data_IF_940761317006
#
_entry.id   IF_940761317006
#
_cell.length_a   1.000
_cell.length_b   1.000
_cell.length_c   1.000
_cell.angle_alpha   90.00
_cell.angle_beta   90.00
_cell.angle_gamma   90.00
#
_symmetry.space_group_name_H-M   'P 1'
#
loop_
_entity.id
_entity.type
_entity.pdbx_description
1 polymer ?
2 water ?
#
# COMPACT_ATOMS: atom_id res chain seq x y z
N UNK A 28 -1.14 27.08 -0.17
CA UNK A 28 -2.00 26.16 0.62
C UNK A 28 -1.15 25.45 1.67
N UNK A 29 -1.81 24.95 2.74
CA UNK A 29 -1.04 24.16 3.69
C UNK A 29 -0.51 22.89 3.01
N UNK A 30 0.67 22.45 3.43
CA UNK A 30 1.19 21.19 2.94
C UNK A 30 0.28 20.01 3.33
N UNK A 31 0.31 18.96 2.50
CA UNK A 31 -0.32 17.69 2.87
C UNK A 31 0.38 17.10 4.11
N UNK A 32 -0.41 16.71 5.11
CA UNK A 32 0.15 16.34 6.41
C UNK A 32 -0.80 15.46 7.14
N UNK A 33 -0.25 14.62 8.01
CA UNK A 33 -1.08 13.76 8.86
C UNK A 33 -0.28 13.54 10.17
N UNK A 34 -0.93 12.95 11.15
CA UNK A 34 -0.28 12.70 12.45
C UNK A 34 -0.77 11.35 12.94
N UNK A 35 0.12 10.61 13.58
CA UNK A 35 -0.22 9.26 14.06
C UNK A 35 0.21 9.14 15.52
N UNK A 36 -0.70 8.67 16.35
CA UNK A 36 -0.40 8.62 17.80
C UNK A 36 -0.28 7.15 18.29
N UNK A 37 0.49 6.93 19.36
CA UNK A 37 0.81 5.57 19.80
C UNK A 37 -0.45 4.75 19.96
N UNK A 38 -1.46 5.34 20.56
CA UNK A 38 -2.59 4.54 21.04
C UNK A 38 -3.72 4.30 20.03
N UNK A 39 -3.68 4.94 18.86
CA UNK A 39 -4.81 4.76 17.93
C UNK A 39 -4.76 3.40 17.18
N UNK A 40 -5.92 2.89 16.72
CA UNK A 40 -5.94 1.51 16.18
C UNK A 40 -5.04 1.32 14.94
N UNK A 41 -4.89 2.35 14.11
CA UNK A 41 -3.96 2.25 12.97
C UNK A 41 -2.52 1.93 13.40
N UNK A 42 -2.11 2.42 14.58
CA UNK A 42 -0.73 2.26 15.04
C UNK A 42 -0.61 1.01 15.91
N UNK A 43 -1.60 0.82 16.79
CA UNK A 43 -1.67 -0.40 17.64
C UNK A 43 -1.71 -1.63 16.76
N UNK A 44 -2.32 -1.48 15.58
CA UNK A 44 -2.52 -2.62 14.67
C UNK A 44 -1.38 -3.17 13.82
N UNK A 45 -0.20 -2.58 13.94
CA UNK A 45 0.98 -3.15 13.31
C UNK A 45 2.21 -3.14 14.18
N UNK A 46 2.63 -4.33 14.61
CA UNK A 46 3.76 -4.49 15.52
C UNK A 46 4.83 -5.32 14.84
N UNK A 47 6.07 -4.86 14.94
CA UNK A 47 7.17 -5.52 14.26
C UNK A 47 8.47 -5.42 15.05
N UNK A 48 9.12 -6.56 15.25
CA UNK A 48 10.28 -6.62 16.12
C UNK A 48 9.98 -5.85 17.42
N UNK A 49 8.83 -6.15 18.04
CA UNK A 49 8.44 -5.59 19.33
C UNK A 49 8.13 -4.10 19.41
N UNK A 50 8.02 -3.43 18.27
CA UNK A 50 7.72 -1.99 18.26
C UNK A 50 6.44 -1.73 17.45
N UNK A 51 5.78 -0.60 17.73
CA UNK A 51 4.73 -0.12 16.81
C UNK A 51 5.33 0.66 15.65
N UNK A 52 5.33 0.05 14.46
CA UNK A 52 6.02 0.62 13.30
C UNK A 52 4.96 1.07 12.30
N UNK A 53 4.99 2.33 11.87
CA UNK A 53 3.91 2.80 10.98
C UNK A 53 3.94 1.94 9.70
N UNK A 54 2.76 1.47 9.26
CA UNK A 54 2.76 0.58 8.12
C UNK A 54 3.27 1.31 6.88
N UNK A 55 4.07 0.62 6.08
CA UNK A 55 4.63 1.22 4.84
C UNK A 55 3.57 1.67 3.82
N UNK A 56 2.41 1.03 3.88
CA UNK A 56 1.24 1.43 3.08
C UNK A 56 0.84 2.91 3.21
N UNK A 57 1.18 3.53 4.35
CA UNK A 57 0.88 4.93 4.58
C UNK A 57 1.46 5.80 3.47
N UNK A 58 2.67 5.49 3.04
CA UNK A 58 3.44 6.42 2.23
C UNK A 58 2.87 6.63 0.82
N UNK A 59 2.43 5.56 0.15
CA UNK A 59 1.83 5.72 -1.19
C UNK A 59 0.55 6.57 -1.09
N UNK A 60 -0.21 6.38 -0.01
CA UNK A 60 -1.44 7.19 0.14
C UNK A 60 -1.14 8.70 0.31
N UNK A 61 -0.14 9.03 1.13
CA UNK A 61 0.34 10.44 1.27
C UNK A 61 0.88 10.97 -0.03
N UNK A 62 1.60 10.13 -0.77
CA UNK A 62 2.10 10.59 -2.09
C UNK A 62 0.99 10.93 -3.10
N UNK A 63 -0.09 10.17 -3.08
CA UNK A 63 -1.26 10.39 -3.96
C UNK A 63 -2.00 11.68 -3.55
N UNK A 64 -2.13 11.91 -2.25
CA UNK A 64 -2.68 13.19 -1.80
C UNK A 64 -1.86 14.38 -2.27
N UNK A 65 -0.54 14.27 -2.20
CA UNK A 65 0.35 15.35 -2.59
C UNK A 65 0.19 15.62 -4.08
N UNK A 66 0.05 14.54 -4.87
CA UNK A 66 -0.32 14.74 -6.29
C UNK A 66 -1.61 15.55 -6.54
N UNK A 67 -2.72 15.13 -5.93
CA UNK A 67 -4.01 15.79 -6.11
C UNK A 67 -4.04 17.22 -5.61
N UNK A 68 -3.21 17.49 -4.60
CA UNK A 68 -3.00 18.85 -4.07
C UNK A 68 -2.28 19.77 -5.05
N UNK A 69 -1.32 19.19 -5.77
CA UNK A 69 -0.53 19.87 -6.79
C UNK A 69 -1.32 20.02 -8.12
N UNK A 70 -2.10 19.01 -8.45
CA UNK A 70 -2.89 19.02 -9.68
C UNK A 70 -4.38 18.83 -9.39
N UNK A 71 -5.00 19.82 -8.73
CA UNK A 71 -6.43 19.75 -8.83
C UNK A 71 -6.75 20.01 -10.31
N UNK A 72 -7.88 19.50 -10.78
CA UNK A 72 -8.15 19.50 -12.21
C UNK A 72 -7.35 18.41 -12.95
N UNK A 73 -6.84 17.42 -12.20
CA UNK A 73 -6.55 16.10 -12.78
C UNK A 73 -7.37 15.04 -12.07
N UNK A 74 -7.93 14.10 -12.83
CA UNK A 74 -8.83 13.10 -12.25
C UNK A 74 -8.06 11.78 -12.10
N UNK A 75 -6.79 11.82 -12.49
CA UNK A 75 -5.96 10.63 -12.46
C UNK A 75 -4.51 11.05 -12.53
N UNK A 76 -3.61 10.17 -12.09
CA UNK A 76 -2.20 10.47 -12.06
C UNK A 76 -1.36 9.21 -11.89
N UNK A 77 -0.06 9.42 -11.71
CA UNK A 77 0.92 8.36 -11.45
C UNK A 77 1.81 8.74 -10.29
N UNK A 78 2.14 7.75 -9.47
CA UNK A 78 3.33 7.82 -8.63
C UNK A 78 4.40 6.92 -9.24
N UNK A 79 5.67 7.32 -9.20
CA UNK A 79 6.77 6.47 -9.71
C UNK A 79 7.89 6.38 -8.70
N UNK A 80 8.58 5.24 -8.69
CA UNK A 80 9.84 5.08 -7.99
C UNK A 80 9.72 5.40 -6.49
N UNK A 81 8.62 4.94 -5.91
CA UNK A 81 8.38 5.17 -4.46
C UNK A 81 9.23 4.18 -3.67
N UNK A 82 10.09 4.72 -2.84
CA UNK A 82 11.07 3.95 -2.11
C UNK A 82 10.94 4.27 -0.61
N UNK A 83 10.95 3.26 0.24
CA UNK A 83 10.76 3.42 1.69
C UNK A 83 12.14 3.53 2.30
N UNK A 84 12.40 4.66 2.94
CA UNK A 84 13.76 4.99 3.36
C UNK A 84 14.04 4.45 4.76
N UNK A 85 13.11 4.69 5.67
CA UNK A 85 13.36 4.45 7.09
C UNK A 85 12.03 4.10 7.74
N UNK A 86 12.00 3.01 8.54
CA UNK A 86 10.75 2.73 9.24
C UNK A 86 10.52 3.78 10.31
N UNK A 87 9.25 4.06 10.61
CA UNK A 87 8.91 4.97 11.66
C UNK A 87 8.38 4.21 12.85
N UNK A 88 9.10 4.27 13.97
CA UNK A 88 8.65 3.64 15.22
C UNK A 88 7.97 4.65 16.12
N UNK A 89 6.82 4.31 16.67
CA UNK A 89 6.10 5.20 17.51
C UNK A 89 6.14 4.65 18.91
N UNK A 90 6.70 5.43 19.84
CA UNK A 90 6.81 4.95 21.22
C UNK A 90 5.66 5.45 22.06
N UNK A 91 5.47 4.83 23.21
CA UNK A 91 4.44 5.21 24.12
C UNK A 91 4.41 6.72 24.37
N UNK A 92 3.21 7.29 24.39
CA UNK A 92 3.06 8.73 24.55
C UNK A 92 3.36 9.64 23.35
N UNK A 93 3.96 9.10 22.29
CA UNK A 93 4.38 9.91 21.14
C UNK A 93 3.29 10.13 20.08
N UNK A 94 3.42 11.27 19.40
CA UNK A 94 2.62 11.55 18.22
C UNK A 94 3.59 11.99 17.15
N UNK A 95 3.61 11.28 16.01
CA UNK A 95 4.51 11.60 14.92
C UNK A 95 3.80 12.34 13.79
N UNK A 96 4.39 13.45 13.34
CA UNK A 96 3.84 14.23 12.24
C UNK A 96 4.52 13.75 10.97
N UNK A 97 3.73 13.60 9.90
CA UNK A 97 4.24 13.38 8.57
C UNK A 97 3.81 14.49 7.62
N UNK A 98 4.68 14.87 6.69
CA UNK A 98 4.32 15.84 5.66
C UNK A 98 4.81 15.27 4.34
N UNK A 99 4.15 15.65 3.24
CA UNK A 99 4.53 15.15 1.91
C UNK A 99 4.82 16.38 1.10
N UNK A 100 6.11 16.65 0.89
CA UNK A 100 6.59 17.92 0.35
C UNK A 100 7.10 17.70 -1.07
N UNK A 101 6.58 18.49 -2.04
CA UNK A 101 6.97 18.31 -3.42
C UNK A 101 8.18 19.19 -3.74
N UNK A 102 8.88 18.87 -4.83
CA UNK A 102 10.21 19.40 -5.05
C UNK A 102 10.54 19.30 -6.54
N UNK A 103 11.34 20.25 -7.03
CA UNK A 103 11.77 20.27 -8.43
C UNK A 103 13.13 19.59 -8.63
N UNK A 107 11.20 16.26 -13.57
CA UNK A 107 10.28 15.54 -12.68
C UNK A 107 9.95 16.24 -11.35
N UNK A 108 8.73 15.98 -10.87
CA UNK A 108 8.32 16.35 -9.52
C UNK A 108 8.66 15.24 -8.53
N UNK A 109 9.59 15.52 -7.64
CA UNK A 109 9.96 14.61 -6.58
C UNK A 109 9.11 14.84 -5.32
N UNK A 110 8.62 13.76 -4.71
CA UNK A 110 7.88 13.86 -3.44
C UNK A 110 8.79 13.37 -2.32
N UNK A 111 8.93 14.17 -1.27
CA UNK A 111 9.58 13.73 -0.06
C UNK A 111 8.58 13.60 1.09
N UNK A 112 8.38 12.39 1.58
CA UNK A 112 7.55 12.17 2.75
C UNK A 112 8.46 12.17 3.96
N UNK A 113 8.29 13.19 4.81
CA UNK A 113 9.16 13.39 5.96
C UNK A 113 8.37 13.16 7.22
N UNK A 114 9.06 12.77 8.28
CA UNK A 114 8.43 12.69 9.58
C UNK A 114 9.27 13.41 10.60
N UNK A 115 8.62 13.85 11.66
CA UNK A 115 9.30 14.66 12.65
C UNK A 115 9.67 13.76 13.80
N UNK A 116 10.98 13.49 13.88
CA UNK A 116 11.56 12.58 14.88
C UNK A 116 11.40 13.21 16.24
N UNK A 117 10.57 12.62 17.11
CA UNK A 117 10.28 13.30 18.38
C UNK A 117 11.52 13.51 19.27
N UNK A 118 12.51 12.63 19.14
CA UNK A 118 13.85 12.79 19.76
C UNK A 118 14.41 14.20 19.58
N UNK A 119 14.51 14.62 18.32
CA UNK A 119 15.34 15.77 17.97
C UNK A 119 14.45 16.92 17.54
N UNK A 120 13.23 16.61 17.14
CA UNK A 120 12.35 17.59 16.51
C UNK A 120 12.78 17.91 15.08
N UNK A 121 13.61 17.05 14.50
CA UNK A 121 14.06 17.26 13.12
C UNK A 121 13.17 16.43 12.19
N UNK A 122 12.80 17.02 11.07
CA UNK A 122 12.34 16.27 9.90
C UNK A 122 13.37 15.35 9.33
N UNK A 123 12.94 14.13 9.04
CA UNK A 123 13.78 13.06 8.48
C UNK A 123 12.96 12.40 7.38
N UNK A 124 13.60 11.95 6.28
CA UNK A 124 12.85 11.27 5.21
C UNK A 124 12.35 9.85 5.57
N UNK A 125 11.05 9.62 5.37
CA UNK A 125 10.45 8.31 5.53
C UNK A 125 10.38 7.61 4.17
N UNK A 126 10.06 8.38 3.13
CA UNK A 126 9.90 7.82 1.75
C UNK A 126 10.18 8.87 0.70
N UNK A 127 10.53 8.43 -0.50
CA UNK A 127 10.77 9.34 -1.60
C UNK A 127 10.17 8.71 -2.83
N UNK A 128 9.58 9.56 -3.67
CA UNK A 128 9.06 9.12 -4.99
C UNK A 128 8.95 10.24 -5.99
N UNK A 129 8.17 10.00 -7.04
CA UNK A 129 7.89 11.01 -8.05
C UNK A 129 6.42 10.97 -8.35
N UNK A 130 5.86 12.08 -8.81
CA UNK A 130 4.51 11.98 -9.34
C UNK A 130 4.41 12.71 -10.67
N UNK A 131 3.39 12.36 -11.44
CA UNK A 131 3.26 12.83 -12.81
C UNK A 131 1.81 12.76 -13.27
N UNK A 132 1.45 13.63 -14.21
CA UNK A 132 0.20 13.46 -14.94
C UNK A 132 0.22 12.11 -15.69
N UNK A 133 -0.96 11.56 -15.94
CA UNK A 133 -1.07 10.30 -16.66
C UNK A 133 -2.49 9.83 -16.62
N UNK A 134 -3.00 9.36 -17.75
CA UNK A 134 -4.37 8.90 -17.79
C UNK A 134 -4.45 7.52 -17.14
N UNK A 135 -5.63 7.16 -16.66
CA UNK A 135 -5.86 5.82 -16.17
C UNK A 135 -6.75 5.10 -17.18
N UNK A 136 -6.17 4.10 -17.83
CA UNK A 136 -6.90 3.27 -18.78
C UNK A 136 -7.24 1.95 -18.12
N UNK A 137 -8.52 1.77 -17.77
CA UNK A 137 -9.05 0.55 -17.16
C UNK A 137 -8.85 -0.69 -18.05
N UNK A 138 -8.75 -1.84 -17.40
CA UNK A 138 -8.55 -3.11 -18.09
C UNK A 138 -9.72 -3.98 -17.71
N UNK A 139 -10.12 -4.89 -18.59
CA UNK A 139 -11.22 -5.77 -18.26
C UNK A 139 -10.64 -7.03 -17.66
N UNK A 140 -11.26 -7.51 -16.59
CA UNK A 140 -10.84 -8.74 -15.92
C UNK A 140 -12.07 -9.56 -15.54
N UNK A 141 -12.19 -10.75 -16.13
CA UNK A 141 -13.21 -11.69 -15.70
C UNK A 141 -12.76 -12.43 -14.45
N UNK A 142 -13.31 -12.05 -13.29
CA UNK A 142 -12.88 -12.55 -12.00
C UNK A 142 -13.24 -14.03 -11.88
N UNK A 143 -14.42 -14.38 -12.37
CA UNK A 143 -14.85 -15.77 -12.36
C UNK A 143 -13.92 -16.63 -13.19
N UNK A 144 -13.49 -16.10 -14.33
CA UNK A 144 -12.54 -16.75 -15.21
C UNK A 144 -11.22 -17.01 -14.50
N UNK A 145 -10.63 -15.93 -13.98
CA UNK A 145 -9.39 -16.04 -13.23
C UNK A 145 -9.50 -17.04 -12.08
N UNK A 146 -10.56 -16.93 -11.28
CA UNK A 146 -10.85 -17.77 -10.13
C UNK A 146 -10.87 -19.27 -10.46
N UNK A 147 -11.52 -19.61 -11.57
CA UNK A 147 -11.66 -21.00 -12.00
C UNK A 147 -10.36 -21.75 -12.05
N UNK A 148 -9.27 -21.09 -12.47
CA UNK A 148 -7.97 -21.76 -12.62
C UNK A 148 -7.09 -21.79 -11.35
N UNK A 149 -7.55 -21.12 -10.30
CA UNK A 149 -6.80 -21.03 -9.04
C UNK A 149 -7.41 -21.93 -7.97
N UNK A 150 -6.66 -22.19 -6.90
CA UNK A 150 -7.14 -23.00 -5.79
C UNK A 150 -7.63 -22.08 -4.68
N UNK A 151 -8.90 -22.23 -4.31
CA UNK A 151 -9.44 -21.53 -3.14
C UNK A 151 -8.77 -21.97 -1.85
N UNK A 152 -8.40 -20.98 -1.02
CA UNK A 152 -7.75 -21.24 0.26
C UNK A 152 -8.79 -21.10 1.38
N UNK A 153 -8.58 -21.82 2.45
CA UNK A 153 -9.48 -21.83 3.61
C UNK A 153 -8.69 -21.43 4.82
N UNK A 154 -9.37 -21.20 5.94
CA UNK A 154 -8.72 -20.67 7.13
C UNK A 154 -7.95 -19.42 6.80
N UNK A 155 -8.63 -18.42 6.28
CA UNK A 155 -8.00 -17.18 5.90
C UNK A 155 -7.21 -16.49 7.02
N UNK A 156 -7.48 -16.74 8.28
CA UNK A 156 -6.55 -16.24 9.32
C UNK A 156 -5.12 -16.75 9.13
N UNK A 164 6.37 -12.37 10.69
CA UNK A 164 6.66 -11.51 11.83
C UNK A 164 5.51 -10.64 12.28
N UNK A 165 4.99 -9.76 11.39
CA UNK A 165 4.12 -8.68 11.82
C UNK A 165 2.90 -9.17 12.61
N UNK A 166 2.62 -8.53 13.74
CA UNK A 166 1.34 -8.73 14.42
C UNK A 166 0.30 -7.70 13.99
N UNK A 167 -0.86 -8.18 13.57
CA UNK A 167 -1.89 -7.34 12.94
C UNK A 167 -3.07 -7.10 13.82
N UNK A 168 -3.49 -5.85 13.91
CA UNK A 168 -4.78 -5.52 14.50
C UNK A 168 -5.96 -5.68 13.56
N UNK A 169 -7.18 -5.68 14.10
CA UNK A 169 -8.35 -6.03 13.28
C UNK A 169 -8.71 -5.08 12.14
N UNK A 170 -8.42 -3.79 12.32
CA UNK A 170 -8.50 -2.80 11.23
C UNK A 170 -7.94 -3.30 9.88
N UNK A 171 -6.76 -3.90 9.95
CA UNK A 171 -6.01 -4.34 8.72
C UNK A 171 -6.51 -5.66 8.14
N UNK A 172 -7.36 -6.38 8.88
CA UNK A 172 -7.84 -7.69 8.43
C UNK A 172 -8.99 -7.57 7.42
N UNK A 173 -8.66 -7.21 6.19
CA UNK A 173 -9.63 -6.84 5.19
C UNK A 173 -9.94 -7.99 4.22
N UNK A 174 -9.20 -9.08 4.31
CA UNK A 174 -9.29 -10.09 3.22
C UNK A 174 -10.42 -11.05 3.56
N UNK A 175 -11.31 -11.30 2.60
CA UNK A 175 -12.41 -12.27 2.80
C UNK A 175 -12.25 -13.57 2.03
N UNK A 176 -11.60 -13.50 0.87
CA UNK A 176 -11.38 -14.72 0.07
C UNK A 176 -10.02 -14.67 -0.57
N UNK A 177 -9.40 -15.84 -0.74
CA UNK A 177 -8.12 -15.97 -1.48
C UNK A 177 -8.18 -17.17 -2.44
N UNK A 178 -7.66 -16.98 -3.64
CA UNK A 178 -7.46 -18.09 -4.58
C UNK A 178 -6.06 -17.97 -5.14
N UNK A 179 -5.31 -19.06 -5.17
CA UNK A 179 -3.85 -18.99 -5.34
C UNK A 179 -3.35 -20.00 -6.34
N UNK A 180 -2.25 -19.67 -7.03
CA UNK A 180 -1.44 -20.71 -7.67
C UNK A 180 0.05 -20.30 -7.59
N UNK A 181 0.93 -21.08 -8.22
CA UNK A 181 2.35 -20.85 -8.09
C UNK A 181 2.86 -19.49 -8.49
N UNK A 182 2.05 -18.72 -9.22
CA UNK A 182 2.60 -17.43 -9.68
C UNK A 182 1.71 -16.24 -9.41
N UNK A 183 0.52 -16.50 -8.87
CA UNK A 183 -0.42 -15.41 -8.60
C UNK A 183 -1.32 -15.66 -7.42
N UNK A 184 -2.00 -14.62 -6.98
CA UNK A 184 -3.05 -14.80 -5.98
C UNK A 184 -4.15 -13.81 -6.27
N UNK A 185 -5.40 -14.21 -6.03
CA UNK A 185 -6.57 -13.34 -6.27
C UNK A 185 -7.29 -13.21 -4.93
N UNK A 186 -7.40 -11.99 -4.44
CA UNK A 186 -7.96 -11.75 -3.11
C UNK A 186 -9.24 -10.92 -3.26
N UNK A 187 -10.29 -11.31 -2.55
CA UNK A 187 -11.41 -10.40 -2.37
C UNK A 187 -11.25 -9.69 -1.03
N UNK A 188 -11.38 -8.37 -1.04
CA UNK A 188 -11.28 -7.60 0.19
C UNK A 188 -12.52 -6.79 0.50
N UNK A 189 -12.63 -6.39 1.75
CA UNK A 189 -13.64 -5.42 2.15
C UNK A 189 -12.97 -4.20 2.78
N UNK A 190 -13.12 -3.06 2.11
CA UNK A 190 -12.67 -1.77 2.63
C UNK A 190 -13.80 -1.05 3.35
N UNK A 191 -13.50 -0.45 4.52
CA UNK A 191 -14.54 0.04 5.42
C UNK A 191 -15.08 1.42 5.05
N UNK A 197 -9.36 6.67 12.24
CA UNK A 197 -10.16 7.75 12.79
C UNK A 197 -9.62 9.13 12.43
N UNK A 198 -10.33 9.80 11.53
CA UNK A 198 -9.77 10.95 10.83
C UNK A 198 -8.39 10.65 10.29
N UNK A 199 -8.30 9.59 9.49
CA UNK A 199 -7.42 9.57 8.33
C UNK A 199 -8.15 9.43 7.04
N UNK A 200 -8.31 10.55 6.33
CA UNK A 200 -9.14 10.60 5.12
C UNK A 200 -8.20 10.60 3.96
N UNK A 201 -8.20 9.53 3.19
CA UNK A 201 -7.34 9.43 2.01
C UNK A 201 -8.13 9.00 0.79
N UNK A 202 -7.79 9.55 -0.37
CA UNK A 202 -8.48 9.19 -1.63
C UNK A 202 -8.22 7.73 -1.96
N UNK A 203 -6.96 7.31 -1.79
CA UNK A 203 -6.60 5.91 -1.90
C UNK A 203 -6.18 5.40 -0.53
N UNK A 204 -7.01 4.54 0.06
CA UNK A 204 -6.81 4.14 1.45
C UNK A 204 -5.47 3.41 1.59
N UNK A 205 -4.73 3.67 2.67
CA UNK A 205 -3.60 2.78 2.98
C UNK A 205 -4.06 1.37 3.21
N UNK A 206 -5.32 1.17 3.59
CA UNK A 206 -5.79 -0.21 3.72
C UNK A 206 -5.81 -0.95 2.40
N UNK A 207 -5.87 -0.22 1.28
CA UNK A 207 -5.88 -0.89 -0.04
C UNK A 207 -4.47 -1.43 -0.32
N UNK A 208 -3.50 -0.56 -0.17
CA UNK A 208 -2.12 -0.98 -0.39
C UNK A 208 -1.69 -2.03 0.61
N UNK A 209 -2.11 -1.89 1.86
CA UNK A 209 -1.69 -2.89 2.79
C UNK A 209 -2.35 -4.26 2.50
N UNK A 210 -3.59 -4.26 1.98
CA UNK A 210 -4.26 -5.51 1.67
C UNK A 210 -3.47 -6.25 0.61
N UNK A 211 -2.84 -5.49 -0.28
CA UNK A 211 -2.01 -6.08 -1.31
C UNK A 211 -0.80 -6.77 -0.66
N UNK A 212 -0.18 -6.14 0.33
CA UNK A 212 0.90 -6.80 1.05
C UNK A 212 0.42 -8.09 1.75
N UNK A 213 -0.75 -8.05 2.41
CA UNK A 213 -1.20 -9.22 3.15
C UNK A 213 -1.48 -10.40 2.17
N UNK A 214 -2.05 -10.06 1.01
CA UNK A 214 -2.32 -11.07 -0.04
C UNK A 214 -1.00 -11.64 -0.54
N UNK A 215 -0.01 -10.79 -0.72
CA UNK A 215 1.33 -11.25 -1.11
C UNK A 215 1.92 -12.24 -0.08
N UNK A 216 1.81 -11.94 1.20
CA UNK A 216 2.29 -12.87 2.21
C UNK A 216 1.58 -14.21 2.12
N UNK A 217 0.27 -14.18 1.84
CA UNK A 217 -0.51 -15.41 1.65
C UNK A 217 -0.05 -16.21 0.42
N UNK A 218 0.31 -15.49 -0.63
CA UNK A 218 0.92 -16.12 -1.81
C UNK A 218 2.23 -16.83 -1.42
N UNK A 219 3.09 -16.13 -0.68
CA UNK A 219 4.44 -16.64 -0.38
C UNK A 219 4.39 -17.81 0.60
N UNK A 220 3.28 -17.95 1.29
CA UNK A 220 3.11 -18.93 2.37
C UNK A 220 3.28 -20.32 1.81
N UNK A 221 3.03 -20.47 0.50
CA UNK A 221 3.08 -21.77 -0.15
C UNK A 221 4.51 -22.26 -0.27
N UNK A 222 5.48 -21.36 -0.09
CA UNK A 222 6.86 -21.72 -0.36
C UNK A 222 7.58 -22.00 0.96
N UNK A 223 8.73 -22.66 0.85
CA UNK A 223 9.61 -22.88 1.99
C UNK A 223 10.59 -21.73 2.10
N UNK A 224 10.08 -20.62 2.59
CA UNK A 224 10.91 -19.46 2.88
C UNK A 224 10.75 -19.19 4.35
N UNK A 225 11.75 -19.61 5.11
CA UNK A 225 11.65 -19.52 6.55
C UNK A 225 12.38 -18.25 6.96
N UNK A 226 11.61 -17.28 7.45
CA UNK A 226 12.09 -15.90 7.53
C UNK A 226 11.22 -14.95 6.73
N UNK A 227 11.13 -13.71 7.21
CA UNK A 227 10.04 -12.84 6.82
C UNK A 227 10.35 -12.09 5.55
N UNK A 228 9.55 -11.07 5.30
CA UNK A 228 9.77 -10.17 4.19
C UNK A 228 9.55 -8.78 4.76
N UNK A 229 9.78 -7.74 3.94
CA UNK A 229 9.39 -6.38 4.31
C UNK A 229 9.22 -5.52 3.06
N UNK A 230 8.11 -4.77 2.96
CA UNK A 230 7.87 -3.93 1.79
C UNK A 230 8.99 -2.89 1.67
N UNK A 231 9.44 -2.69 0.45
CA UNK A 231 10.63 -1.90 0.12
C UNK A 231 10.21 -0.66 -0.71
N UNK A 232 9.15 -0.78 -1.46
CA UNK A 232 8.63 0.34 -2.22
C UNK A 232 7.83 -0.18 -3.39
N UNK A 233 7.36 0.74 -4.22
CA UNK A 233 6.46 0.46 -5.35
C UNK A 233 6.97 1.22 -6.59
N UNK A 234 7.28 0.51 -7.67
CA UNK A 234 7.82 1.16 -8.88
C UNK A 234 6.87 2.11 -9.62
N UNK A 235 5.58 1.78 -9.60
CA UNK A 235 4.56 2.60 -10.27
C UNK A 235 3.19 2.40 -9.65
N UNK A 236 2.44 3.49 -9.48
CA UNK A 236 1.05 3.38 -9.15
C UNK A 236 0.28 4.22 -10.15
N UNK A 237 -0.78 3.66 -10.73
CA UNK A 237 -1.69 4.46 -11.57
C UNK A 237 -3.03 4.54 -10.94
N UNK A 238 -3.54 5.75 -10.72
CA UNK A 238 -4.70 5.91 -9.87
C UNK A 238 -5.63 7.02 -10.41
N UNK A 239 -6.87 7.00 -9.94
CA UNK A 239 -7.86 8.10 -10.16
C UNK A 239 -8.38 8.70 -8.85
N UNK A 240 -9.18 9.76 -8.99
CA UNK A 240 -9.76 10.46 -7.86
C UNK A 240 -11.01 9.77 -7.36
N UNK A 241 -11.60 8.86 -8.14
CA UNK A 241 -12.80 8.16 -7.69
C UNK A 241 -12.49 7.14 -6.61
N UNK A 242 -12.99 7.39 -5.41
CA UNK A 242 -12.56 6.64 -4.24
C UNK A 242 -13.10 5.22 -4.30
N UNK A 243 -12.24 4.25 -4.06
CA UNK A 243 -12.65 2.86 -4.16
C UNK A 243 -13.06 2.44 -2.77
N UNK A 244 -14.32 2.07 -2.62
CA UNK A 244 -14.82 1.68 -1.31
C UNK A 244 -15.58 0.37 -1.45
N UNK A 245 -15.75 -0.35 -0.34
CA UNK A 245 -16.61 -1.53 -0.32
C UNK A 245 -15.83 -2.74 -0.79
N UNK A 246 -16.51 -3.64 -1.49
CA UNK A 246 -15.88 -4.87 -1.94
C UNK A 246 -15.08 -4.63 -3.20
N UNK A 247 -13.91 -5.24 -3.27
CA UNK A 247 -13.18 -5.27 -4.50
C UNK A 247 -12.16 -6.40 -4.45
N UNK A 248 -11.54 -6.62 -5.61
CA UNK A 248 -10.63 -7.74 -5.79
C UNK A 248 -9.23 -7.24 -6.07
N UNK A 249 -8.22 -8.02 -5.66
CA UNK A 249 -6.81 -7.71 -6.02
C UNK A 249 -6.31 -8.94 -6.80
N UNK A 250 -5.76 -8.73 -7.99
CA UNK A 250 -5.17 -9.81 -8.76
C UNK A 250 -3.67 -9.51 -8.78
N UNK A 251 -2.90 -10.40 -8.15
CA UNK A 251 -1.49 -10.12 -7.88
C UNK A 251 -0.64 -11.17 -8.57
N UNK A 252 0.33 -10.72 -9.34
CA UNK A 252 1.20 -11.62 -10.10
C UNK A 252 2.67 -11.40 -9.76
N UNK A 253 3.40 -12.49 -9.49
CA UNK A 253 4.85 -12.41 -9.31
C UNK A 253 5.51 -12.18 -10.68
N UNK A 254 6.26 -11.10 -10.76
CA UNK A 254 6.96 -10.69 -12.01
C UNK A 254 8.49 -10.76 -11.95
N UNK A 255 9.10 -10.58 -10.79
CA UNK A 255 10.58 -10.59 -10.72
C UNK A 255 11.00 -11.24 -9.42
N UNK A 256 12.05 -12.04 -9.50
CA UNK A 256 12.62 -12.61 -8.28
C UNK A 256 14.08 -12.63 -8.67
N UNK A 257 14.82 -11.68 -8.11
CA UNK A 257 16.30 -11.61 -8.25
C UNK A 257 16.85 -10.78 -7.08
N UNK A 258 18.09 -11.03 -6.66
CA UNK A 258 18.70 -10.13 -5.69
C UNK A 258 18.01 -10.16 -4.32
N UNK A 259 17.34 -11.28 -4.02
CA UNK A 259 16.50 -11.40 -2.82
C UNK A 259 15.40 -10.34 -2.75
N UNK A 260 15.01 -9.82 -3.91
CA UNK A 260 13.86 -8.92 -3.99
C UNK A 260 12.76 -9.64 -4.79
N UNK A 261 11.54 -9.54 -4.33
CA UNK A 261 10.42 -10.16 -5.03
C UNK A 261 9.50 -9.01 -5.42
N UNK A 262 9.21 -8.86 -6.70
CA UNK A 262 8.37 -7.75 -7.18
C UNK A 262 7.11 -8.33 -7.83
N UNK A 263 6.00 -7.64 -7.58
CA UNK A 263 4.66 -8.10 -7.98
C UNK A 263 3.98 -7.00 -8.74
N UNK A 264 3.14 -7.38 -9.70
CA UNK A 264 2.12 -6.46 -10.22
C UNK A 264 0.78 -6.68 -9.52
N UNK A 265 0.03 -5.60 -9.32
CA UNK A 265 -1.22 -5.70 -8.58
C UNK A 265 -2.28 -4.92 -9.32
N UNK A 266 -3.34 -5.61 -9.75
CA UNK A 266 -4.53 -4.91 -10.31
C UNK A 266 -5.69 -4.96 -9.33
N UNK A 267 -6.27 -3.78 -9.06
CA UNK A 267 -7.44 -3.71 -8.22
C UNK A 267 -8.66 -3.63 -9.15
N UNK A 268 -9.64 -4.49 -8.89
CA UNK A 268 -10.79 -4.66 -9.82
C UNK A 268 -12.09 -4.46 -9.07
N UNK A 269 -13.06 -3.76 -9.67
CA UNK A 269 -14.34 -3.57 -9.02
C UNK A 269 -15.28 -4.74 -9.24
N UNK A 270 -16.51 -4.64 -8.73
CA UNK A 270 -17.44 -5.75 -8.82
C UNK A 270 -18.14 -5.77 -10.17
N UNK A 271 -17.62 -5.00 -11.11
CA UNK A 271 -18.12 -4.97 -12.48
C UNK A 271 -17.00 -5.24 -13.47
N UNK A 272 -16.00 -6.04 -13.06
CA UNK A 272 -15.03 -6.61 -14.00
C UNK A 272 -14.02 -5.66 -14.64
N UNK A 273 -13.85 -4.47 -14.07
CA UNK A 273 -12.86 -3.55 -14.61
C UNK A 273 -11.92 -3.03 -13.53
N UNK A 274 -10.70 -2.73 -13.96
CA UNK A 274 -9.67 -2.26 -13.02
C UNK A 274 -9.75 -0.79 -12.67
N UNK A 275 -9.50 -0.49 -11.39
CA UNK A 275 -9.69 0.87 -10.87
C UNK A 275 -8.43 1.46 -10.22
N UNK A 276 -7.36 0.65 -10.16
CA UNK A 276 -6.10 1.11 -9.61
C UNK A 276 -5.07 0.05 -9.96
N UNK A 277 -3.89 0.48 -10.42
CA UNK A 277 -2.79 -0.43 -10.84
C UNK A 277 -1.58 -0.13 -10.01
N UNK A 278 -0.95 -1.19 -9.48
CA UNK A 278 0.42 -1.07 -8.98
C UNK A 278 1.33 -1.94 -9.83
N UNK A 279 2.55 -1.49 -10.05
CA UNK A 279 3.52 -2.30 -10.76
C UNK A 279 4.87 -2.27 -10.02
N UNK A 280 5.54 -3.42 -9.93
CA UNK A 280 6.79 -3.48 -9.17
C UNK A 280 6.59 -3.13 -7.70
N UNK A 281 5.56 -3.73 -7.12
CA UNK A 281 5.39 -3.72 -5.67
C UNK A 281 6.45 -4.65 -5.08
N UNK A 282 7.37 -4.09 -4.29
CA UNK A 282 8.64 -4.74 -3.95
C UNK A 282 8.65 -5.21 -2.51
N UNK A 283 9.06 -6.48 -2.30
CA UNK A 283 9.35 -7.04 -1.00
C UNK A 283 10.81 -7.48 -0.97
N UNK A 284 11.47 -7.20 0.15
CA UNK A 284 12.80 -7.73 0.41
C UNK A 284 12.73 -9.02 1.22
#
# INVERSE_FOLDING_TARGET
MGSSHHHHHHSSGLVPRGSSDVEDNINQPVIQDQFTYDEPYVQGHVFNNERVLVGATYGSLAIEAFFNLFPEENSGRISKLSYISPIVIKQGETIELQAKPLQKDQVIELQIMYREPSSGLWKPAAIGQCGIGSFEPKKVNIENVKHSLTKLHHIDQMYKTGNGPEWGELFKTITHLYRDHKSILAKIRLPQSGLANGHHYTVSPLMTNSAYLAILSFLEQFDMTGGFLPFGINDIQFTKQTIKGDCWLLITLVKNTGDMLLFDVDVINESSETVLHYSGYSLKQLRISN
#
